data_IF_647911925686
#
_entry.id   IF_647911925686
#
_cell.length_a   1.000
_cell.length_b   1.000
_cell.length_c   1.000
_cell.angle_alpha   90.00
_cell.angle_beta   90.00
_cell.angle_gamma   90.00
#
_symmetry.space_group_name_H-M   'P 1'
#
loop_
_entity.id
_entity.type
_entity.pdbx_description
1 polymer ?
#
# COMPACT_ATOMS: atom_id res chain seq x y z
N UNK A 1 -24.49 -43.35 1.73
CA UNK A 1 -22.77 -43.21 2.16
C UNK A 1 -22.83 -42.43 3.30
N UNK A 2 -22.42 -42.32 4.41
CA UNK A 2 -22.27 -41.38 5.95
C UNK A 2 -21.23 -40.41 5.52
N UNK A 3 -21.73 -38.90 5.27
CA UNK A 3 -20.03 -37.97 4.78
C UNK A 3 -19.68 -38.04 6.58
N UNK A 4 -19.11 -38.55 6.79
CA UNK A 4 -18.14 -38.20 8.46
C UNK A 4 -17.31 -36.92 7.96
N UNK A 5 -17.80 -36.07 8.44
CA UNK A 5 -16.73 -34.84 8.99
C UNK A 5 -15.78 -34.78 9.71
N UNK A 6 -15.11 -34.81 8.89
CA UNK A 6 -13.69 -34.17 9.43
C UNK A 6 -13.03 -33.04 9.39
N UNK A 7 -12.04 -32.59 9.86
CA UNK A 7 -10.77 -31.18 10.35
C UNK A 7 -10.17 -31.38 9.39
N UNK A 8 -9.76 -30.87 8.76
CA UNK A 8 -8.39 -30.34 8.11
C UNK A 8 -7.21 -30.81 8.67
N UNK A 9 -7.39 -30.26 9.75
CA UNK A 9 -6.11 -30.71 10.77
C UNK A 9 -6.08 -32.64 10.73
N UNK A 10 -6.99 -32.97 11.61
CA UNK A 10 -7.18 -34.28 11.45
C UNK A 10 -7.09 -35.08 10.11
N UNK A 11 -7.44 -34.99 9.27
CA UNK A 11 -7.22 -35.80 7.60
C UNK A 11 -5.94 -35.27 7.30
N UNK A 12 -4.95 -34.58 7.56
CA UNK A 12 -4.21 -34.30 7.07
C UNK A 12 -2.53 -34.52 8.02
N UNK A 13 -2.87 -34.75 8.96
CA UNK A 13 -1.91 -35.50 10.19
C UNK A 13 -1.47 -36.74 9.64
N UNK A 14 -2.23 -37.52 8.60
CA UNK A 14 -2.04 -39.23 8.68
C UNK A 14 -1.40 -39.29 6.87
N UNK A 15 -0.96 -38.16 6.10
CA UNK A 15 -0.38 -37.64 5.27
C UNK A 15 1.35 -37.44 5.27
N UNK A 16 2.25 -37.62 4.75
CA UNK A 16 3.72 -37.17 4.34
C UNK A 16 3.21 -36.20 3.91
N UNK A 17 3.81 -34.89 4.46
CA UNK A 17 3.95 -33.68 3.22
C UNK A 17 4.84 -33.66 2.26
N UNK A 18 5.30 -33.32 1.10
CA UNK A 18 5.67 -32.75 0.23
C UNK A 18 6.73 -31.72 0.08
N UNK A 19 8.02 -31.25 0.30
CA UNK A 19 8.69 -30.16 0.37
C UNK A 19 9.34 -29.93 -1.05
N UNK A 20 9.46 -28.80 -1.17
CA UNK A 20 10.05 -27.86 -2.41
C UNK A 20 10.34 -26.61 -2.14
N UNK A 21 11.44 -26.19 -2.98
CA UNK A 21 11.70 -25.17 -2.92
C UNK A 21 11.23 -24.13 -3.83
N UNK A 22 10.59 -23.30 -3.41
CA UNK A 22 9.81 -21.96 -4.27
C UNK A 22 10.16 -20.90 -4.11
N UNK A 23 10.36 -20.48 -5.42
CA UNK A 23 10.99 -18.59 -5.15
C UNK A 23 9.86 -17.72 -4.96
N UNK A 24 10.00 -17.29 -3.14
CA UNK A 24 9.44 -16.44 -2.91
C UNK A 24 9.86 -14.71 -2.38
N UNK A 25 9.58 -13.82 -3.20
CA UNK A 25 10.31 -12.91 -2.79
C UNK A 25 11.91 -12.81 -3.36
N UNK A 26 12.09 -13.38 -4.35
CA UNK A 26 13.42 -13.33 -4.67
C UNK A 26 14.28 -14.05 -4.29
N UNK A 27 14.25 -14.90 -2.88
CA UNK A 27 14.58 -15.78 -2.37
C UNK A 27 14.11 -16.90 -2.71
N UNK A 28 14.37 -18.09 -2.59
CA UNK A 28 14.38 -19.51 -2.53
C UNK A 28 13.78 -20.12 -0.90
N UNK A 29 13.04 -20.53 -0.64
CA UNK A 29 12.44 -21.21 0.35
C UNK A 29 11.61 -22.06 0.69
N UNK A 30 12.36 -23.25 0.95
CA UNK A 30 11.94 -24.98 1.30
C UNK A 30 10.43 -24.74 2.12
N UNK A 31 9.51 -25.33 1.33
CA UNK A 31 7.97 -24.77 1.62
C UNK A 31 7.71 -26.54 1.99
N UNK A 32 7.45 -26.92 3.11
CA UNK A 32 6.63 -28.11 2.89
C UNK A 32 4.70 -28.42 2.86
N UNK A 33 4.67 -28.45 2.47
CA UNK A 33 3.04 -28.71 1.85
C UNK A 33 2.45 -30.16 2.18
N UNK A 34 0.75 -29.98 2.31
CA UNK A 34 0.05 -31.38 1.72
C UNK A 34 -1.26 -30.23 1.30
N UNK A 35 -1.73 -31.38 0.26
CA UNK A 35 -3.06 -30.28 -0.66
C UNK A 35 -4.09 -31.72 -0.80
N UNK A 36 -5.24 -31.26 -1.01
CA UNK A 36 -6.46 -32.29 -1.17
C UNK A 36 -7.28 -31.55 -1.45
N UNK A 37 -8.56 -31.95 -1.96
CA UNK A 37 -9.96 -32.02 -2.43
C UNK A 37 -11.11 -31.77 -1.75
N UNK A 38 -11.52 -30.47 -0.85
CA UNK A 38 -12.27 -31.39 0.07
C UNK A 38 -14.01 -30.54 -0.35
N UNK A 39 -15.27 -30.90 0.38
CA UNK A 39 -16.05 -30.75 0.33
C UNK A 39 -16.30 -29.49 1.55
N UNK A 40 -16.51 -28.42 1.65
CA UNK A 40 -16.34 -27.33 2.52
C UNK A 40 -17.92 -27.12 2.97
N UNK A 41 -18.10 -28.08 4.42
CA UNK A 41 -19.62 -27.91 5.00
C UNK A 41 -20.40 -26.94 4.90
N UNK A 42 -19.41 -25.53 5.25
CA UNK A 42 -20.55 -23.99 5.88
C UNK A 42 -20.87 -23.47 3.95
N UNK A 43 -19.52 -23.72 3.14
CA UNK A 43 -20.20 -23.41 1.76
C UNK A 43 -20.89 -24.17 1.05
N UNK A 44 -21.22 -25.48 1.45
CA UNK A 44 -21.28 -26.60 0.12
C UNK A 44 -21.13 -26.76 -1.16
N UNK A 45 -19.66 -26.67 -1.05
CA UNK A 45 -18.77 -26.35 -2.28
C UNK A 45 -17.14 -26.61 -2.14
N UNK A 46 -16.78 -27.64 -3.37
CA UNK A 46 -15.56 -28.40 -3.36
C UNK A 46 -14.17 -27.36 -3.56
N UNK A 47 -13.06 -27.12 -2.94
CA UNK A 47 -11.79 -26.21 -2.91
C UNK A 47 -10.81 -27.09 -2.93
N UNK A 48 -9.52 -27.02 -3.02
CA UNK A 48 -8.27 -27.03 -2.79
C UNK A 48 -8.27 -27.03 -1.88
N UNK A 49 -7.82 -27.32 -0.88
CA UNK A 49 -7.09 -26.87 0.53
C UNK A 49 -5.64 -27.56 0.95
N UNK A 50 -4.51 -26.41 0.87
CA UNK A 50 -3.30 -26.53 0.96
C UNK A 50 -3.22 -26.55 2.70
N UNK A 51 -2.25 -27.29 3.27
CA UNK A 51 -1.83 -27.49 4.52
C UNK A 51 0.03 -27.03 4.07
N UNK A 52 0.26 -25.80 4.29
CA UNK A 52 1.39 -25.72 4.48
C UNK A 52 2.26 -25.27 5.79
N UNK A 53 3.66 -25.06 5.41
CA UNK A 53 4.16 -24.55 6.98
C UNK A 53 5.69 -24.41 5.82
N UNK A 54 6.33 -22.98 6.32
CA UNK A 54 8.13 -23.28 5.94
C UNK A 54 9.04 -23.63 7.11
N UNK A 55 10.05 -23.67 7.21
CA UNK A 55 11.57 -24.27 7.17
C UNK A 55 11.48 -24.47 8.75
N UNK A 56 11.22 -22.75 9.05
CA UNK A 56 11.34 -22.04 10.33
C UNK A 56 9.66 -22.21 11.28
N UNK A 57 8.69 -22.91 10.85
CA UNK A 57 7.34 -23.25 11.66
C UNK A 57 7.16 -24.69 11.67
N UNK A 58 6.63 -25.14 12.76
CA UNK A 58 5.84 -26.20 13.44
C UNK A 58 4.72 -26.51 12.48
N UNK A 59 3.91 -25.28 13.26
CA UNK A 59 2.52 -25.60 12.66
C UNK A 59 2.04 -25.08 11.29
N UNK A 60 1.13 -26.16 10.64
CA UNK A 60 0.57 -25.77 9.43
C UNK A 60 -0.50 -24.65 9.39
N UNK A 61 -0.43 -23.50 8.35
CA UNK A 61 -1.61 -23.29 7.97
C UNK A 61 -1.65 -23.36 6.94
N UNK A 62 -3.67 -22.94 6.69
CA UNK A 62 -3.96 -23.40 5.90
C UNK A 62 -4.80 -22.50 4.67
N UNK A 63 -4.32 -22.63 3.35
CA UNK A 63 -4.70 -22.47 2.22
C UNK A 63 -6.17 -22.89 1.74
N UNK A 64 -7.18 -22.07 0.96
CA UNK A 64 -8.24 -22.56 0.49
C UNK A 64 -8.49 -21.91 -0.89
N UNK A 65 -8.17 -22.42 -1.98
CA UNK A 65 -8.72 -22.20 -3.22
C UNK A 65 -9.72 -22.33 -4.39
N UNK A 66 -10.27 -21.92 -5.24
CA UNK A 66 -11.60 -21.81 -5.35
C UNK A 66 -11.25 -22.91 -7.07
N UNK A 67 -10.03 -22.49 -7.44
CA UNK A 67 -9.55 -23.28 -8.85
C UNK A 67 -8.77 -24.56 -8.25
N UNK A 68 -9.93 -25.80 -8.40
CA UNK A 68 -8.65 -26.86 -8.92
C UNK A 68 -8.11 -27.39 -9.57
N UNK A 69 -7.54 -26.51 -10.61
CA UNK A 69 -6.99 -26.84 -11.80
C UNK A 69 -5.34 -26.70 -11.96
N UNK A 70 -5.40 -25.27 -10.85
CA UNK A 70 -3.82 -25.43 -10.47
C UNK A 70 -2.83 -26.37 -9.19
N UNK A 71 -1.96 -26.68 -9.54
CA UNK A 71 -0.94 -27.54 -8.84
C UNK A 71 -1.07 -26.37 -7.36
N UNK A 72 -0.63 -27.59 -6.48
CA UNK A 72 -0.91 -27.18 -4.62
C UNK A 72 0.69 -26.00 -5.36
N UNK A 73 1.49 -26.20 -5.72
CA UNK A 73 2.62 -25.13 -5.70
C UNK A 73 2.24 -24.28 -5.97
N UNK A 74 1.78 -24.11 -7.38
CA UNK A 74 1.04 -22.44 -8.07
C UNK A 74 0.35 -21.62 -7.51
N UNK A 75 -0.64 -22.85 -6.40
CA UNK A 75 -1.28 -21.70 -5.59
C UNK A 75 -0.52 -20.86 -4.55
N UNK A 76 0.31 -21.62 -4.01
CA UNK A 76 1.43 -21.65 -3.01
C UNK A 76 2.31 -20.17 -3.26
N UNK A 77 3.20 -20.02 -5.01
CA UNK A 77 3.63 -19.05 -5.44
C UNK A 77 2.55 -17.87 -5.81
N UNK A 78 1.68 -18.18 -5.83
CA UNK A 78 0.58 -17.30 -6.22
C UNK A 78 0.12 -16.49 -4.84
N UNK A 79 -0.26 -17.12 -3.53
CA UNK A 79 -0.50 -16.64 -2.27
C UNK A 79 1.12 -16.04 -1.95
N UNK A 80 2.23 -16.20 -2.23
CA UNK A 80 3.14 -15.34 -2.16
C UNK A 80 2.82 -13.58 -2.38
N UNK A 81 2.54 -13.98 -3.68
CA UNK A 81 1.97 -12.51 -4.31
C UNK A 81 0.99 -11.30 -3.57
N UNK A 82 0.76 -12.13 -2.32
CA UNK A 82 0.10 -11.08 -1.66
C UNK A 82 0.86 -10.35 -0.90
N UNK A 83 2.14 -10.64 -0.35
CA UNK A 83 3.05 -10.15 0.24
C UNK A 83 3.26 -8.56 -0.96
N UNK A 84 2.97 -8.44 -1.67
CA UNK A 84 3.09 -7.46 -3.02
C UNK A 84 2.19 -5.91 -2.45
N UNK A 85 1.41 -6.81 -1.68
CA UNK A 85 -0.17 -5.90 -1.48
C UNK A 85 0.13 -5.01 0.24
N UNK A 86 1.13 -5.51 0.64
CA UNK A 86 1.92 -5.26 2.07
C UNK A 86 3.06 -3.99 1.74
N UNK A 87 3.74 -4.37 0.94
CA UNK A 87 4.79 -3.52 0.56
C UNK A 87 4.05 -2.37 -0.12
N UNK A 88 3.43 -2.66 -1.26
CA UNK A 88 2.65 -1.14 -1.17
C UNK A 88 1.50 -0.47 -0.46
N UNK A 89 1.07 -0.92 0.72
CA UNK A 89 0.11 -0.48 1.88
C UNK A 89 1.70 0.11 2.14
N UNK A 90 2.92 -0.12 2.79
CA UNK A 90 3.92 0.34 3.06
C UNK A 90 4.72 1.76 2.77
N UNK A 91 4.84 1.36 1.54
CA UNK A 91 5.39 2.67 0.42
C UNK A 91 4.72 4.15 0.66
N UNK A 92 3.42 3.46 0.48
CA UNK A 92 2.14 4.38 -0.14
C UNK A 92 2.10 5.13 1.31
N UNK A 93 1.98 4.63 2.40
CA UNK A 93 1.72 5.03 3.94
C UNK A 93 3.18 5.85 4.42
N UNK A 94 4.27 5.12 3.90
CA UNK A 94 5.37 5.99 4.34
C UNK A 94 5.83 7.22 3.97
N UNK A 95 5.48 7.74 2.45
CA UNK A 95 5.63 8.28 1.32
C UNK A 95 4.56 9.39 1.40
N UNK A 96 3.32 9.20 1.46
CA UNK A 96 2.25 9.91 0.80
C UNK A 96 2.08 10.63 2.03
N UNK A 97 1.25 11.88 1.74
CA UNK A 97 1.09 12.72 2.61
C UNK A 97 0.12 12.42 3.86
N UNK A 98 -1.14 11.55 3.02
CA UNK A 98 -2.47 11.11 4.03
C UNK A 98 -1.98 10.59 4.93
N UNK A 99 -0.95 10.10 5.62
CA UNK A 99 -0.67 9.22 6.84
C UNK A 99 0.42 10.34 7.29
N UNK A 100 1.20 11.40 7.04
CA UNK A 100 2.03 12.69 7.79
C UNK A 100 1.28 13.64 8.04
N UNK A 101 0.61 14.15 6.92
CA UNK A 101 0.01 15.59 7.15
C UNK A 101 -1.36 15.75 6.90
N UNK A 102 -2.09 15.28 6.77
CA UNK A 102 -3.20 15.39 6.39
C UNK A 102 -3.78 15.35 7.84
N UNK A 103 -4.74 16.14 8.12
CA UNK A 103 -5.60 15.71 9.35
C UNK A 103 -7.20 15.90 8.84
N UNK A 104 -7.77 14.33 9.30
CA UNK A 104 -8.87 13.74 8.53
C UNK A 104 -9.98 13.56 9.35
N UNK A 105 -10.42 15.37 10.04
CA UNK A 105 -11.46 15.21 10.36
C UNK A 105 -13.06 14.77 10.04
N UNK A 106 -13.93 13.72 9.80
CA UNK A 106 -14.64 12.94 9.89
C UNK A 106 -14.41 11.84 8.77
N UNK A 107 -15.87 11.45 8.55
CA UNK A 107 -15.94 10.35 7.40
C UNK A 107 -15.66 10.80 5.76
N UNK A 108 -16.17 12.27 5.94
CA UNK A 108 -15.66 12.35 4.48
C UNK A 108 -14.68 13.22 4.19
N UNK A 109 -13.66 13.90 5.66
CA UNK A 109 -12.13 13.80 5.18
C UNK A 109 -11.09 12.54 5.13
N UNK A 110 -11.50 11.41 5.84
CA UNK A 110 -11.28 10.47 5.83
C UNK A 110 -11.25 9.66 4.47
N UNK A 111 -12.70 9.48 3.77
CA UNK A 111 -12.15 8.93 2.51
C UNK A 111 -11.97 9.71 1.53
N UNK A 112 -12.02 10.89 1.09
CA UNK A 112 -11.54 12.09 0.24
C UNK A 112 -10.13 12.15 0.23
N UNK A 113 -9.72 11.73 0.96
CA UNK A 113 -8.01 12.29 0.96
C UNK A 113 -7.24 11.15 0.62
N UNK A 114 -7.40 9.81 1.56
CA UNK A 114 -7.13 8.52 0.94
C UNK A 114 -7.43 8.47 -0.44
N UNK A 115 -8.77 8.70 -1.45
CA UNK A 115 -8.64 8.69 -2.56
C UNK A 115 -7.74 9.66 -3.34
N UNK A 116 -7.53 10.67 -2.67
CA UNK A 116 -6.48 11.24 -3.16
C UNK A 116 -5.62 11.12 -3.28
N UNK A 117 -5.04 10.56 -2.04
CA UNK A 117 -3.33 10.05 -2.18
C UNK A 117 -3.17 8.97 -3.06
N UNK A 118 -4.49 8.05 -3.03
CA UNK A 118 -3.91 6.91 -4.33
C UNK A 118 -4.08 7.31 -5.39
N UNK A 119 -4.59 8.02 -6.00
CA UNK A 119 -4.82 9.20 -7.20
C UNK A 119 -3.32 9.76 -7.34
N UNK A 120 -2.84 10.05 -7.13
CA UNK A 120 -1.62 10.86 -6.38
C UNK A 120 -0.14 10.04 -6.59
N UNK A 121 -0.55 8.46 -6.12
CA UNK A 121 0.52 7.70 -6.58
C UNK A 121 0.12 7.25 -7.61
N UNK A 122 -0.70 6.62 -7.71
CA UNK A 122 -1.05 6.06 -9.26
C UNK A 122 -0.22 7.16 -10.23
N UNK A 123 -0.84 8.61 -10.30
CA UNK A 123 -0.17 9.22 -11.34
C UNK A 123 1.17 9.53 -11.57
N UNK A 124 2.21 9.00 -10.53
CA UNK A 124 3.59 9.13 -10.23
C UNK A 124 3.74 7.75 -11.48
N UNK A 125 2.91 6.47 -11.63
CA UNK A 125 3.72 5.76 -12.70
C UNK A 125 3.19 6.28 -14.30
N UNK A 126 2.95 7.75 -14.05
CA UNK A 126 2.84 8.74 -15.59
C UNK A 126 4.49 9.16 -15.59
N UNK A 127 5.28 9.35 -14.53
CA UNK A 127 7.02 10.24 -14.90
C UNK A 127 7.22 9.65 -15.53
N UNK A 128 8.09 10.11 -16.65
CA UNK A 128 9.17 9.29 -17.44
C UNK A 128 10.41 8.67 -17.53
N UNK A 129 10.58 8.51 -16.29
CA UNK A 129 11.38 7.80 -15.77
C UNK A 129 11.40 6.31 -15.12
N UNK A 130 9.72 6.18 -14.73
CA UNK A 130 8.87 4.97 -14.06
C UNK A 130 8.54 4.33 -15.20
N UNK A 131 8.09 5.20 -16.51
CA UNK A 131 7.46 4.57 -17.64
C UNK A 131 8.78 3.77 -18.43
N UNK A 132 10.28 4.40 -18.33
CA UNK A 132 11.60 3.90 -19.22
C UNK A 132 11.80 2.44 -17.96
N UNK A 133 11.44 2.20 -16.96
CA UNK A 133 11.75 1.38 -15.82
C UNK A 133 10.71 0.34 -16.36
N UNK A 134 9.60 0.53 -16.35
CA UNK A 134 8.45 -0.30 -17.36
C UNK A 134 8.82 -0.95 -18.13
N UNK A 135 8.98 -0.41 -19.30
CA UNK A 135 9.18 -0.65 -20.12
C UNK A 135 10.27 -1.65 -20.97
N UNK A 136 11.02 -1.34 -19.90
CA UNK A 136 12.54 -2.37 -19.87
C UNK A 136 12.52 -3.68 -18.86
N UNK A 137 11.30 -3.14 -18.48
CA UNK A 137 11.08 -4.89 -17.31
C UNK A 137 11.38 -4.73 -16.38
N UNK A 138 12.42 -3.78 -15.69
CA UNK A 138 13.25 -3.57 -14.64
C UNK A 138 12.14 -3.05 -13.66
N UNK A 139 12.45 -3.39 -11.97
CA UNK A 139 11.71 -2.95 -11.02
C UNK A 139 11.26 -1.48 -11.13
N UNK A 140 9.85 -1.16 -10.48
CA UNK A 140 9.51 0.49 -10.56
C UNK A 140 10.51 1.00 -9.64
N UNK A 141 10.55 2.25 -9.75
CA UNK A 141 11.30 2.89 -8.48
C UNK A 141 9.78 3.31 -7.16
N UNK A 142 10.71 3.67 -6.53
CA UNK A 142 9.65 3.97 -4.67
C UNK A 142 9.00 4.91 -4.99
N UNK A 143 7.83 5.37 -4.06
CA UNK A 143 6.79 6.41 -4.41
C UNK A 143 7.79 7.79 -3.66
N UNK A 144 8.52 7.98 -2.86
CA UNK A 144 9.29 8.21 -2.33
C UNK A 144 10.25 8.77 -3.10
N UNK A 145 11.24 7.98 -4.03
CA UNK A 145 12.34 8.78 -4.67
C UNK A 145 11.53 9.71 -6.30
N UNK A 146 10.65 8.96 -6.54
CA UNK A 146 9.70 9.56 -7.59
C UNK A 146 8.92 10.86 -6.81
N UNK A 147 8.57 10.84 -5.72
CA UNK A 147 8.12 12.25 -4.91
C UNK A 147 9.27 13.47 -4.91
N UNK A 148 10.24 12.92 -4.63
CA UNK A 148 11.82 13.88 -4.55
C UNK A 148 11.70 13.86 -5.82
N UNK A 149 11.83 13.44 -6.64
CA UNK A 149 12.10 14.08 -8.60
C UNK A 149 11.43 14.67 -8.85
N UNK A 150 10.12 14.89 -8.73
CA UNK A 150 8.64 15.60 -9.31
C UNK A 150 9.03 17.02 -8.33
N UNK A 151 9.49 17.11 -6.84
CA UNK A 151 10.28 17.94 -6.33
C UNK A 151 10.91 19.01 -6.74
N UNK A 152 11.95 18.06 -7.22
CA UNK A 152 12.86 18.68 -7.47
C UNK A 152 13.31 19.03 -9.09
N UNK A 153 12.60 18.65 -9.84
CA UNK A 153 12.14 18.64 -11.30
C UNK A 153 11.64 20.47 -11.06
N UNK A 154 10.14 20.09 -10.54
CA UNK A 154 9.79 21.20 -10.58
C UNK A 154 9.93 22.68 -10.08
N UNK A 155 10.84 22.38 -8.98
CA UNK A 155 11.69 23.62 -8.31
C UNK A 155 12.71 23.52 -9.26
N UNK A 156 13.69 22.67 -9.93
CA UNK A 156 14.54 23.53 -11.11
C UNK A 156 13.83 23.96 -12.49
N UNK A 157 12.65 23.62 -12.70
CA UNK A 157 11.60 23.96 -13.71
C UNK A 157 11.59 25.80 -13.59
N UNK A 158 10.84 25.93 -12.38
CA UNK A 158 10.77 27.20 -11.54
C UNK A 158 12.14 28.20 -11.67
N UNK A 159 12.95 27.76 -11.74
CA UNK A 159 13.82 28.39 -10.65
C UNK A 159 14.51 28.71 -12.58
N UNK A 160 14.31 27.87 -13.37
CA UNK A 160 14.76 28.04 -14.84
C UNK A 160 14.04 29.05 -15.02
N UNK A 161 12.58 29.21 -15.34
CA UNK A 161 11.54 30.47 -15.61
C UNK A 161 12.02 31.70 -15.23
N UNK A 162 12.38 31.78 -13.98
CA UNK A 162 12.48 33.31 -13.55
C UNK A 162 14.04 33.71 -14.23
N UNK A 163 14.91 32.71 -14.13
CA UNK A 163 16.17 33.52 -14.67
C UNK A 163 16.27 33.59 -16.11
N UNK A 164 15.49 32.89 -16.95
CA UNK A 164 15.36 32.33 -18.10
C UNK A 164 13.85 34.19 -18.43
N UNK A 165 13.44 34.76 -17.89
CA UNK A 165 12.81 35.95 -18.00
C UNK A 165 13.68 37.31 -17.67
N UNK A 166 12.90 38.35 -18.68
CA UNK A 166 13.69 39.47 -19.28
C UNK A 166 13.97 39.97 -18.09
N UNK A 167 13.56 40.18 -16.66
CA UNK A 167 13.34 40.50 -15.51
C UNK A 167 13.63 39.47 -14.24
N UNK A 168 14.64 38.96 -14.10
CA UNK A 168 14.56 37.88 -12.91
C UNK A 168 13.87 38.66 -12.07
N UNK A 169 14.69 39.36 -11.02
CA UNK A 169 14.31 39.81 -10.18
C UNK A 169 12.98 40.46 -9.72
N UNK A 170 12.43 41.22 -10.56
CA UNK A 170 11.05 41.37 -10.34
C UNK A 170 10.38 40.45 -10.53
N UNK A 171 10.43 39.70 -11.20
CA UNK A 171 9.62 37.77 -11.80
C UNK A 171 9.58 36.82 -10.23
N UNK A 172 10.84 36.90 -9.58
CA UNK A 172 10.99 36.47 -8.17
C UNK A 172 10.42 37.10 -7.23
N UNK A 173 10.73 38.55 -6.98
CA UNK A 173 9.84 39.37 -6.17
C UNK A 173 8.11 39.37 -6.28
N UNK A 174 7.56 39.09 -7.57
CA UNK A 174 6.20 38.11 -7.60
C UNK A 174 5.63 37.16 -7.16
N UNK A 175 6.66 36.10 -7.09
CA UNK A 175 6.35 34.63 -6.79
C UNK A 175 6.61 34.85 -5.47
N UNK A 176 7.33 35.54 -4.57
CA UNK A 176 7.67 35.29 -3.72
C UNK A 176 6.29 35.98 -2.80
N UNK A 177 6.34 37.24 -3.34
CA UNK A 177 5.15 37.57 -2.27
C UNK A 177 3.94 36.66 -2.75
N UNK A 178 3.47 36.25 -3.55
CA UNK A 178 2.58 35.15 -3.82
C UNK A 178 2.87 33.59 -2.57
N UNK A 179 3.66 32.93 -3.18
CA UNK A 179 3.83 32.21 -1.97
C UNK A 179 3.99 32.47 -0.57
N UNK A 180 4.50 34.05 0.11
CA UNK A 180 3.71 34.20 0.92
C UNK A 180 2.62 34.33 1.60
N UNK A 181 1.72 35.31 0.75
CA UNK A 181 0.12 34.93 1.14
C UNK A 181 -0.31 33.71 0.92
N UNK A 182 -0.29 32.53 0.63
CA UNK A 182 -0.36 31.29 0.70
C UNK A 182 0.37 30.57 2.09
N UNK A 183 1.25 31.11 2.94
CA UNK A 183 1.42 30.84 3.89
C UNK A 183 1.55 31.53 5.13
N UNK A 184 0.48 32.15 4.68
CA UNK A 184 -0.06 33.41 6.19
C UNK A 184 -0.44 32.50 7.28
N UNK A 185 0.67 33.51 8.44
CA UNK A 185 0.47 33.32 9.65
C UNK A 185 -1.24 33.23 9.98
N UNK A 186 -1.74 32.60 10.59
CA UNK A 186 -2.86 32.12 11.21
C UNK A 186 -2.92 32.40 12.17
N UNK A 187 -3.89 33.04 12.77
CA UNK A 187 -4.07 33.59 14.44
C UNK A 187 -5.18 32.25 15.20
N UNK A 188 -4.13 31.66 16.19
CA UNK A 188 -4.71 30.24 16.65
C UNK A 188 -5.57 30.77 18.56
N UNK A 189 -6.89 30.03 18.33
CA UNK A 189 -7.78 29.98 19.39
C UNK A 189 -6.91 29.26 20.23
N UNK A 190 -5.93 28.12 19.71
CA UNK A 190 -5.54 27.54 20.71
C UNK A 190 -4.94 28.12 22.33
N UNK A 191 -4.33 29.40 22.29
CA UNK A 191 -3.73 30.03 23.33
C UNK A 191 -5.19 30.80 24.07
N UNK A 192 -6.52 30.44 23.85
CA UNK A 192 -7.41 31.06 24.58
C UNK A 192 -7.60 32.80 24.90
N UNK A 193 -6.68 33.50 23.79
CA UNK A 193 -6.79 34.46 22.96
C UNK A 193 -8.01 35.37 22.85
N UNK A 194 -8.74 36.05 24.11
CA UNK A 194 -10.23 36.08 24.14
C UNK A 194 -11.03 35.06 24.39
N UNK A 195 -10.95 34.09 24.91
CA UNK A 195 -12.12 33.27 25.44
C UNK A 195 -12.13 32.84 27.12
N UNK A 196 -12.99 34.49 27.56
CA UNK A 196 -13.52 34.08 28.74
C UNK A 196 -14.59 32.77 29.08
N UNK A 197 -15.16 33.06 30.23
CA UNK A 197 -16.19 32.10 30.84
C UNK A 197 -17.45 32.55 30.04
N UNK A 198 -17.60 33.37 29.23
CA UNK A 198 -18.94 34.66 28.71
C UNK A 198 -18.96 33.80 27.15
N UNK A 199 -17.52 34.03 26.64
CA UNK A 199 -18.15 33.44 25.04
C UNK A 199 -18.13 32.12 25.46
N UNK A 200 -17.90 30.96 26.23
CA UNK A 200 -18.06 29.79 26.22
C UNK A 200 -19.36 29.42 26.35
N UNK A 201 -20.35 30.03 26.84
CA UNK A 201 -21.69 30.00 27.36
C UNK A 201 -22.38 30.43 26.32
N UNK A 202 -22.11 30.73 25.23
CA UNK A 202 -23.16 31.20 24.51
C UNK A 202 -23.03 30.48 23.44
N UNK A 203 -22.38 29.41 23.20
CA UNK A 203 -22.05 27.84 22.10
C UNK A 203 -22.48 26.63 23.10
N UNK A 204 -23.38 26.76 24.35
CA UNK A 204 -24.00 26.04 24.63
C UNK A 204 -25.09 25.74 24.12
#
# INVERSE_FOLDING_TARGET
MNKKEITVENFFKNYQGRTEKVALREEEREVTYRSGTFTVKSHHKKYCVIALKYEDEDEYRYLIARDMTWLASDIIKAFAFRWLVEVFIQDWKQYEGWNQMAKQPGVAGSNRGVILSLLSDHALLLHEDQKALLEKKEPAATVGLLREKVMTESLMGFIKEIISSDDPKVLFAQHADKISELFELRSSIKHLRHADMEFLAEKI
#
